data_IF_831840143901
#
_entry.id   IF_831840143901
#
_cell.length_a   1.000
_cell.length_b   1.000
_cell.length_c   1.000
_cell.angle_alpha   90.00
_cell.angle_beta   90.00
_cell.angle_gamma   90.00
#
_symmetry.space_group_name_H-M   'P 1'
#
loop_
_entity.id
_entity.type
_entity.pdbx_description
1 polymer ?
#
# COMPACT_ATOMS: atom_id res chain seq x y z
N UNK A 1 -8.33 11.07 -18.11
CA UNK A 1 -8.67 11.96 -17.53
C UNK A 1 -8.39 12.09 -16.24
N UNK A 2 -7.98 12.93 -15.27
CA UNK A 2 -7.42 13.01 -14.08
C UNK A 2 -8.24 12.38 -12.54
N UNK A 3 -8.56 11.00 -13.10
CA UNK A 3 -9.28 10.04 -12.13
C UNK A 3 -9.21 10.55 -10.58
N UNK A 4 -10.73 10.60 -10.18
CA UNK A 4 -11.08 11.15 -8.71
C UNK A 4 -10.73 9.76 -7.92
N UNK A 5 -9.55 10.19 -6.62
CA UNK A 5 -9.04 9.38 -6.08
C UNK A 5 -9.24 9.95 -4.01
N UNK A 6 -9.64 9.02 -3.95
CA UNK A 6 -9.51 8.68 -2.32
C UNK A 6 -7.80 8.31 -1.86
N UNK A 7 -7.34 9.17 -1.16
CA UNK A 7 -5.88 8.88 -0.82
C UNK A 7 -5.73 9.02 0.80
N UNK A 8 -5.69 7.91 2.06
CA UNK A 8 -5.60 8.80 3.27
C UNK A 8 -4.09 9.01 2.90
N UNK A 9 -3.65 9.83 4.42
CA UNK A 9 -2.50 10.03 4.74
C UNK A 9 -2.21 9.80 6.62
N UNK A 10 -1.13 9.38 6.20
CA UNK A 10 -0.62 8.77 7.44
C UNK A 10 0.92 10.17 8.14
N UNK A 11 0.47 10.51 8.92
CA UNK A 11 1.59 11.46 9.66
C UNK A 11 2.91 10.84 10.01
N UNK A 12 3.74 10.90 9.18
CA UNK A 12 5.38 10.50 10.42
C UNK A 12 6.08 11.69 10.79
N UNK A 13 6.79 11.63 11.45
CA UNK A 13 7.79 12.77 12.20
C UNK A 13 8.30 13.78 11.05
N UNK A 14 9.30 13.36 9.91
CA UNK A 14 9.61 14.10 9.45
C UNK A 14 8.19 14.26 8.04
N UNK A 15 7.48 13.73 7.62
CA UNK A 15 6.35 14.06 6.49
C UNK A 15 5.33 13.06 6.66
N UNK A 16 4.45 13.97 5.82
CA UNK A 16 3.08 12.76 5.16
C UNK A 16 3.81 11.73 4.46
N UNK A 17 2.84 10.76 4.58
CA UNK A 17 2.76 9.48 3.84
C UNK A 17 1.61 8.92 3.10
N UNK A 18 1.69 8.74 1.61
CA UNK A 18 0.41 8.16 0.93
C UNK A 18 0.43 6.88 0.89
N UNK A 19 -0.17 5.59 1.70
CA UNK A 19 0.17 4.74 1.57
C UNK A 19 -0.80 3.66 0.42
N UNK A 20 -1.77 4.36 -0.28
CA UNK A 20 -2.40 3.51 -1.34
C UNK A 20 -3.22 4.48 -1.76
N UNK A 21 -4.07 4.85 -2.92
CA UNK A 21 -5.04 5.22 -3.23
C UNK A 21 -5.87 4.12 -3.95
N UNK A 22 -7.64 5.36 -3.52
CA UNK A 22 -8.71 4.20 -4.52
C UNK A 22 -8.96 4.95 -4.89
N UNK A 23 -9.19 4.40 -6.06
CA UNK A 23 -9.66 5.10 -7.84
C UNK A 23 -11.17 5.08 -7.96
N UNK A 24 -11.92 5.52 -8.70
CA UNK A 24 -13.19 5.67 -9.44
C UNK A 24 -13.54 4.06 -10.49
N UNK A 25 -12.29 3.58 -10.73
CA UNK A 25 -12.34 2.35 -11.23
C UNK A 25 -12.46 1.39 -10.32
N UNK A 26 -12.70 1.10 -9.14
CA UNK A 26 -12.83 0.15 -8.18
C UNK A 26 -11.80 -0.78 -7.59
N UNK A 27 -10.27 0.11 -8.18
CA UNK A 27 -9.00 -0.34 -7.57
C UNK A 27 -8.22 0.57 -6.65
N UNK A 28 -7.88 -0.31 -5.61
CA UNK A 28 -6.47 0.41 -4.48
C UNK A 28 -5.29 -0.11 -4.96
N UNK A 29 -4.48 1.24 -5.04
CA UNK A 29 -3.16 1.21 -5.59
C UNK A 29 -2.20 1.17 -4.72
N UNK A 30 -1.31 0.56 -3.99
CA UNK A 30 -0.13 0.51 -2.91
C UNK A 30 1.05 1.60 -3.47
N UNK A 31 1.07 2.64 -2.96
CA UNK A 31 1.70 3.25 -3.69
C UNK A 31 3.22 3.31 -3.55
N UNK A 32 3.41 1.83 -3.42
CA UNK A 32 5.02 1.47 -3.22
C UNK A 32 6.48 2.72 -3.44
N UNK A 33 6.00 3.04 -4.91
CA UNK A 33 7.00 3.93 -5.47
C UNK A 33 7.08 5.20 -4.07
N UNK A 34 6.29 6.07 -3.91
CA UNK A 34 5.91 6.89 -3.37
C UNK A 34 6.69 6.86 -1.64
N UNK A 35 6.64 5.74 -1.13
CA UNK A 35 6.83 5.06 0.04
C UNK A 35 8.25 5.29 0.37
N UNK A 36 8.69 4.53 -1.05
CA UNK A 36 10.43 4.75 -1.16
C UNK A 36 10.92 6.02 -0.97
N UNK A 37 10.28 7.22 -1.22
CA UNK A 37 10.94 9.02 -0.76
C UNK A 37 11.50 8.41 0.93
N UNK A 38 10.61 7.83 1.50
CA UNK A 38 10.70 8.72 2.97
C UNK A 38 11.15 7.40 3.87
N UNK A 39 12.12 7.59 5.12
CA UNK A 39 11.78 6.25 6.22
C UNK A 39 10.26 6.03 6.64
N UNK A 40 10.22 4.70 6.99
CA UNK A 40 11.54 3.89 7.04
C UNK A 40 11.54 3.03 5.44
N UNK A 41 10.64 3.23 4.59
CA UNK A 41 10.58 2.46 3.03
C UNK A 41 11.49 2.86 2.25
N UNK A 42 12.17 3.66 2.62
CA UNK A 42 13.46 4.11 1.73
C UNK A 42 14.22 2.89 1.95
N UNK A 43 14.26 2.13 3.10
CA UNK A 43 15.25 0.83 3.21
C UNK A 43 14.36 -0.43 2.03
N UNK A 44 15.04 -1.01 1.08
CA UNK A 44 14.57 -1.97 0.30
C UNK A 44 14.08 -2.96 0.93
N UNK A 45 14.18 -3.52 2.15
CA UNK A 45 14.23 -4.81 3.22
C UNK A 45 12.73 -4.69 3.68
N UNK A 46 12.33 -3.06 3.73
CA UNK A 46 11.15 -3.00 4.38
C UNK A 46 10.08 -2.89 3.38
N UNK A 47 10.23 -2.66 2.51
CA UNK A 47 9.59 -2.91 1.18
C UNK A 47 9.21 -4.25 0.11
N UNK A 48 10.21 -4.68 0.29
CA UNK A 48 10.31 -6.56 0.74
C UNK A 48 9.50 -7.42 1.40
N UNK A 49 9.70 -6.61 2.85
CA UNK A 49 8.93 -7.45 3.54
C UNK A 49 7.22 -6.82 3.50
N UNK A 50 7.01 -5.82 3.05
CA UNK A 50 5.15 -5.13 2.74
C UNK A 50 5.18 -5.78 1.39
N UNK A 51 5.81 -6.12 0.13
CA UNK A 51 5.49 -6.80 -0.87
C UNK A 51 5.59 -8.00 -0.29
N UNK A 52 5.66 -9.05 0.25
CA UNK A 52 5.70 -10.37 1.04
C UNK A 52 4.04 -10.45 1.74
N UNK A 53 3.90 -9.49 2.48
CA UNK A 53 2.53 -8.83 2.88
C UNK A 53 1.41 -9.42 1.63
N UNK A 54 1.74 -8.32 0.54
CA UNK A 54 0.65 -8.01 -0.08
C UNK A 54 0.36 -9.24 -1.19
N UNK A 55 1.73 -9.66 -1.43
CA UNK A 55 1.52 -11.06 -2.19
C UNK A 55 0.64 -12.18 -1.59
N UNK A 56 0.27 -12.27 -0.21
CA UNK A 56 -1.13 -13.26 -0.09
C UNK A 56 -1.98 -12.59 -0.08
N UNK A 57 -2.80 -11.58 -0.76
CA UNK A 57 -3.80 -10.86 -0.69
C UNK A 57 -4.44 -11.31 -1.91
N UNK A 58 -5.49 -12.13 -1.85
CA UNK A 58 -6.36 -12.72 -2.86
C UNK A 58 -7.08 -11.46 -3.80
N UNK A 59 -6.14 -11.75 -5.29
CA UNK A 59 -6.98 -10.40 -6.31
C UNK A 59 -5.55 -9.43 -6.49
N UNK A 60 -4.82 -10.05 -5.84
CA UNK A 60 -3.57 -8.49 -6.13
C UNK A 60 -2.98 -8.57 -7.56
N UNK A 61 -2.99 -8.30 -8.26
CA UNK A 61 -2.11 -7.37 -9.29
C UNK A 61 -0.45 -6.74 -9.30
N UNK A 62 -0.18 -7.47 -9.48
CA UNK A 62 1.52 -6.81 -9.47
C UNK A 62 1.64 -6.17 -10.51
N UNK A 63 2.48 -5.31 -10.28
CA UNK A 63 3.49 -3.96 -11.15
C UNK A 63 4.65 -5.10 -11.74
N UNK A 64 5.40 -4.66 -13.16
CA UNK A 64 6.65 -5.89 -13.36
C UNK A 64 7.77 -4.90 -12.42
N UNK A 65 7.46 -3.86 -12.24
CA UNK A 65 8.52 -3.56 -10.93
C UNK A 65 8.29 -3.08 -10.11
N UNK A 66 7.91 -4.08 -9.18
CA UNK A 66 6.74 -4.62 -8.10
C UNK A 66 7.42 -3.73 -6.52
N UNK A 67 8.39 -3.52 -6.21
CA UNK A 67 9.49 -2.98 -5.22
C UNK A 67 9.21 -1.38 -5.34
N UNK A 68 9.31 -0.68 -6.89
CA UNK A 68 8.69 0.30 -6.89
C UNK A 68 7.36 0.90 -7.54
N UNK A 69 6.77 0.61 -8.13
CA UNK A 69 5.24 0.40 -8.85
C UNK A 69 4.47 0.29 -7.88
N UNK A 70 3.43 0.01 -8.46
CA UNK A 70 1.87 -0.12 -7.88
C UNK A 70 0.90 -0.78 -7.63
N UNK A 71 1.12 -2.07 -7.13
CA UNK A 71 0.26 -3.19 -6.84
C UNK A 71 -0.86 -2.75 -6.38
N UNK A 72 -1.90 -3.73 -7.25
CA UNK A 72 -3.41 -2.91 -7.19
C UNK A 72 -4.21 -4.43 -7.01
N UNK A 73 -5.22 -4.11 -6.08
CA UNK A 73 -6.35 -4.73 -5.53
C UNK A 73 -7.30 -4.25 -6.19
N UNK A 74 -8.50 -4.95 -6.77
CA UNK A 74 -10.08 -4.51 -7.49
C UNK A 74 -10.32 -5.11 -5.69
N UNK A 75 -11.40 -3.59 -5.75
CA UNK A 75 -12.22 -3.66 -4.30
C UNK A 75 -13.47 -4.82 -3.97
N UNK A 76 -13.84 -5.27 -5.36
CA UNK A 76 -14.61 -6.46 -5.36
C UNK A 76 -13.96 -7.74 -5.07
N UNK A 77 -12.54 -7.94 -4.57
CA UNK A 77 -11.71 -8.98 -4.50
C UNK A 77 -12.20 -9.12 -2.65
N UNK A 78 -12.14 -7.70 -2.20
CA UNK A 78 -12.12 -7.71 -0.65
C UNK A 78 -13.02 -8.21 -0.15
N UNK A 79 -14.20 -8.22 -0.91
CA UNK A 79 -15.72 -9.32 -0.53
C UNK A 79 -15.35 -10.80 0.58
N UNK A 80 -14.27 -11.03 0.27
CA UNK A 80 -13.73 -12.04 0.96
C UNK A 80 -13.13 -11.47 2.12
N UNK A 81 -13.92 -12.21 3.38
CA UNK A 81 -13.53 -11.83 4.74
C UNK A 81 -11.97 -11.65 4.56
N UNK A 82 -11.43 -13.27 4.01
CA UNK A 82 -9.73 -13.46 4.04
C UNK A 82 -8.86 -12.46 3.53
N UNK A 83 -9.03 -12.12 2.43
CA UNK A 83 -8.84 -11.12 1.38
C UNK A 83 -8.55 -9.32 2.35
N UNK A 84 -10.11 -8.74 2.65
CA UNK A 84 -9.84 -7.73 3.74
C UNK A 84 -9.22 -7.65 4.82
N UNK A 85 -8.75 -9.03 5.74
CA UNK A 85 -7.94 -9.05 6.78
C UNK A 85 -6.36 -8.71 6.71
N UNK A 86 -6.09 -9.46 5.23
CA UNK A 86 -4.34 -9.70 5.19
C UNK A 86 -4.54 -8.33 4.17
N UNK A 87 -5.50 -7.23 3.46
CA UNK A 87 -5.19 -5.96 2.91
C UNK A 87 -5.20 -5.08 4.67
N UNK A 88 -6.14 -5.08 5.36
CA UNK A 88 -5.88 -4.64 6.30
C UNK A 88 -5.12 -4.69 7.09
N UNK A 89 -4.59 -5.95 7.62
CA UNK A 89 -3.49 -6.06 8.33
C UNK A 89 -2.17 -5.49 7.82
N UNK A 90 -2.16 -5.67 6.28
CA UNK A 90 -1.20 -4.74 5.46
C UNK A 90 -1.06 -3.28 5.87
N UNK A 91 -1.99 -2.95 5.61
CA UNK A 91 -1.99 -1.26 6.33
C UNK A 91 -2.13 -1.02 7.71
N UNK A 92 -2.29 -1.65 8.56
CA UNK A 92 -1.92 -1.43 10.18
C UNK A 92 -0.43 -1.46 10.16
N UNK A 93 0.47 -2.96 9.44
CA UNK A 93 1.64 -2.62 9.40
C UNK A 93 2.50 -1.59 8.45
N UNK A 94 1.98 -0.90 7.45
CA UNK A 94 2.22 0.69 6.90
C UNK A 94 2.54 1.65 8.38
N UNK A 95 1.48 1.91 8.32
CA UNK A 95 0.89 2.72 9.74
C UNK A 95 1.84 2.44 10.67
N UNK A 96 2.32 1.48 11.44
CA UNK A 96 3.06 0.74 12.58
C UNK A 96 4.15 1.87 12.22
N UNK A 97 4.70 1.08 11.03
CA UNK A 97 6.46 1.10 10.47
C UNK A 97 6.41 2.41 10.03
N UNK A 98 5.81 3.32 9.86
CA UNK A 98 5.68 4.63 9.65
C UNK A 98 5.39 5.98 10.68
N UNK A 99 4.73 5.60 11.94
CA UNK A 99 4.67 5.63 13.64
C UNK A 99 5.72 5.55 14.83
N UNK A 100 6.36 4.67 14.23
CA UNK A 100 7.33 3.77 15.09
C UNK A 100 8.83 4.11 15.10
N UNK A 101 9.08 4.49 13.47
CA UNK A 101 10.34 4.73 13.23
C UNK A 101 10.44 5.68 12.09
N UNK A 102 9.52 6.38 11.73
CA UNK A 102 9.48 8.22 10.98
C UNK A 102 9.70 9.17 12.06
#
# INVERSE_FOLDING_TARGET
>A
QRGTAFIPVVAGASREHYPFSLRTNGKIHVQLRWLKTAPPFNDQSKREQLLQRLSTIPGIKMTDNALDGFPSIPVASLIDPQAMQRFTSSLAYIVNEIRQRG
#
